data_IF_802050063865
#
_entry.id   IF_802050063865
#
_cell.length_a   1.000
_cell.length_b   1.000
_cell.length_c   1.000
_cell.angle_alpha   90.00
_cell.angle_beta   90.00
_cell.angle_gamma   90.00
#
_symmetry.space_group_name_H-M   'P 1'
#
loop_
_entity.id
_entity.type
_entity.pdbx_description
1 polymer ?
#
# COMPACT_ATOMS: atom_id res chain seq x y z
N UNK A 1 -64.13 -23.97 4.21
CA UNK A 1 -62.50 -24.43 3.54
C UNK A 1 -61.80 -23.55 2.41
N UNK A 2 -61.62 -22.24 2.57
CA UNK A 2 -61.16 -21.26 2.24
C UNK A 2 -59.83 -20.84 2.37
N UNK A 3 -58.82 -21.16 1.94
CA UNK A 3 -57.43 -20.45 2.08
C UNK A 3 -57.13 -19.29 2.02
N UNK A 4 -56.47 -18.66 3.15
CA UNK A 4 -56.14 -16.89 2.88
C UNK A 4 -54.96 -16.91 2.11
N UNK A 5 -54.75 -16.16 0.95
CA UNK A 5 -53.62 -16.05 0.19
C UNK A 5 -52.49 -15.32 1.11
N UNK A 6 -51.02 -16.14 1.31
CA UNK A 6 -50.30 -15.90 2.71
C UNK A 6 -49.56 -14.11 1.74
N UNK A 7 -50.19 -12.91 2.85
CA UNK A 7 -49.77 -11.96 2.34
C UNK A 7 -48.24 -11.55 2.96
N UNK A 8 -47.72 -11.03 1.93
CA UNK A 8 -46.33 -10.64 1.76
C UNK A 8 -45.75 -9.36 3.12
N UNK A 9 -45.25 -10.19 4.49
CA UNK A 9 -44.92 -9.15 5.03
C UNK A 9 -43.79 -8.27 4.83
N UNK A 10 -43.87 -6.99 5.76
CA UNK A 10 -43.07 -5.59 5.77
C UNK A 10 -41.68 -6.80 5.61
N UNK A 11 -41.56 -7.64 7.07
CA UNK A 11 -40.09 -8.25 7.33
C UNK A 11 -39.74 -9.56 6.60
N UNK A 12 -40.27 -10.29 5.46
CA UNK A 12 -39.97 -10.91 4.18
C UNK A 12 -39.95 -9.35 3.49
N UNK A 13 -40.03 -8.38 3.14
CA UNK A 13 -39.98 -8.00 2.11
C UNK A 13 -38.40 -6.88 2.30
N UNK A 14 -37.82 -6.55 3.69
CA UNK A 14 -37.03 -6.27 4.22
C UNK A 14 -35.62 -7.02 3.75
N UNK A 15 -35.78 -8.48 4.70
CA UNK A 15 -34.99 -9.97 4.24
C UNK A 15 -34.86 -9.62 3.01
N UNK A 16 -35.55 -9.58 2.13
CA UNK A 16 -35.50 -9.61 0.68
C UNK A 16 -34.35 -8.78 0.40
N UNK A 17 -34.90 -7.33 0.48
CA UNK A 17 -34.33 -6.27 0.12
C UNK A 17 -32.65 -6.01 0.95
N UNK A 18 -32.15 -7.00 1.63
CA UNK A 18 -30.88 -6.56 2.75
C UNK A 18 -30.02 -7.69 2.15
N UNK A 19 -30.68 -9.02 1.47
CA UNK A 19 -30.04 -9.81 0.89
C UNK A 19 -29.65 -9.39 -0.70
N UNK A 20 -30.63 -8.54 -1.44
CA UNK A 20 -29.87 -8.23 -2.61
C UNK A 20 -29.20 -7.47 -2.31
N UNK A 21 -29.03 -6.43 -1.37
CA UNK A 21 -28.22 -4.98 -0.84
C UNK A 21 -26.65 -6.02 -0.88
N UNK A 22 -26.61 -7.10 -0.37
CA UNK A 22 -25.58 -8.04 0.16
C UNK A 22 -24.97 -8.54 -1.04
N UNK A 23 -25.72 -8.99 -1.98
CA UNK A 23 -25.60 -9.61 -3.58
C UNK A 23 -25.12 -8.53 -4.11
N UNK A 24 -25.58 -7.08 -4.42
CA UNK A 24 -25.18 -6.38 -5.04
C UNK A 24 -23.66 -5.62 -4.65
N UNK A 25 -23.43 -5.44 -3.15
CA UNK A 25 -22.28 -4.86 -2.83
C UNK A 25 -20.98 -5.75 -2.84
N UNK A 26 -21.35 -7.28 -2.97
CA UNK A 26 -19.89 -8.26 -3.09
C UNK A 26 -20.04 -8.80 -4.70
N UNK A 27 -20.53 -8.24 -5.53
CA UNK A 27 -20.97 -8.80 -6.69
C UNK A 27 -19.02 -7.95 -7.47
N UNK A 28 -18.62 -6.94 -6.76
CA UNK A 28 -17.32 -6.11 -7.48
C UNK A 28 -16.41 -7.05 -6.69
N UNK A 29 -16.34 -7.55 -5.58
CA UNK A 29 -15.35 -8.64 -4.72
C UNK A 29 -15.42 -9.69 -5.50
N UNK A 30 -16.46 -10.48 -5.64
CA UNK A 30 -16.39 -11.12 -6.72
C UNK A 30 -16.03 -11.41 -7.87
N UNK A 31 -16.20 -10.67 -8.82
CA UNK A 31 -15.86 -10.60 -10.25
C UNK A 31 -14.34 -10.28 -9.90
N UNK A 32 -13.23 -9.76 -8.81
CA UNK A 32 -12.51 -9.94 -8.65
C UNK A 32 -11.29 -10.72 -7.99
N UNK A 33 -11.85 -11.70 -7.55
CA UNK A 33 -11.55 -12.91 -6.96
C UNK A 33 -10.29 -13.72 -7.71
N UNK A 34 -11.01 -14.08 -8.22
CA UNK A 34 -9.82 -15.00 -9.68
C UNK A 34 -10.02 -14.11 -10.49
N UNK A 35 -9.74 -12.70 -10.51
CA UNK A 35 -8.69 -12.07 -11.80
C UNK A 35 -6.92 -12.08 -11.39
N UNK A 36 -6.79 -13.33 -12.20
CA UNK A 36 -5.40 -13.42 -12.26
C UNK A 36 -4.61 -11.82 -12.98
N UNK A 37 -3.76 -11.33 -12.30
CA UNK A 37 -3.20 -10.39 -12.77
C UNK A 37 -1.96 -10.91 -13.66
N UNK A 38 -2.15 -11.31 -14.99
CA UNK A 38 -0.93 -12.09 -15.68
C UNK A 38 0.54 -11.38 -15.74
N UNK A 39 1.20 -11.33 -14.82
CA UNK A 39 2.49 -10.79 -14.47
C UNK A 39 3.27 -11.54 -15.83
N UNK A 40 4.15 -10.44 -16.59
CA UNK A 40 5.51 -10.84 -17.19
C UNK A 40 6.47 -11.30 -16.63
N UNK A 41 7.12 -12.68 -17.29
CA UNK A 41 8.18 -12.71 -16.66
C UNK A 41 9.40 -11.54 -17.39
N UNK A 42 9.57 -11.23 -18.37
CA UNK A 42 9.76 -10.49 -18.90
C UNK A 42 9.92 -8.95 -18.30
N UNK A 43 11.55 -8.30 -17.79
CA UNK A 43 11.44 -7.17 -17.25
C UNK A 43 11.70 -5.95 -17.62
N UNK A 44 11.29 -6.20 -19.05
CA UNK A 44 11.40 -4.86 -20.00
C UNK A 44 9.30 -4.66 -20.18
N UNK A 45 8.15 -6.39 -20.63
CA UNK A 45 6.91 -6.24 -19.85
C UNK A 45 6.79 -5.48 -18.38
N UNK A 46 7.22 -5.95 -17.71
CA UNK A 46 7.34 -5.27 -16.28
C UNK A 46 7.10 -3.79 -16.05
N UNK A 47 8.38 -3.32 -16.95
CA UNK A 47 8.54 -1.59 -16.54
C UNK A 47 7.23 -1.35 -17.61
N UNK A 48 6.89 -1.67 -18.68
CA UNK A 48 6.00 -1.34 -19.65
C UNK A 48 4.64 -1.12 -18.38
N UNK A 49 4.29 -2.08 -17.45
CA UNK A 49 2.97 -1.98 -17.06
C UNK A 49 3.27 -0.52 -16.23
N UNK A 50 3.92 0.14 -15.65
CA UNK A 50 4.44 1.04 -15.14
C UNK A 50 3.45 2.57 -15.48
N UNK A 51 3.34 2.21 -16.71
CA UNK A 51 2.69 3.25 -17.91
C UNK A 51 1.44 3.16 -18.50
N UNK A 52 0.78 1.94 -18.22
CA UNK A 52 -0.20 1.18 -19.01
C UNK A 52 -1.41 1.46 -18.71
N UNK A 53 -1.25 2.79 -17.63
CA UNK A 53 -2.63 3.42 -16.92
C UNK A 53 -2.54 4.53 -15.87
N UNK A 54 -3.33 5.12 -15.58
CA UNK A 54 -3.46 6.54 -14.50
C UNK A 54 -3.71 5.38 -13.47
N UNK A 55 -2.54 5.71 -12.52
CA UNK A 55 -2.47 5.23 -11.51
C UNK A 55 -2.42 6.15 -10.20
N UNK A 56 -3.68 5.99 -9.06
CA UNK A 56 -3.96 6.78 -8.56
C UNK A 56 -4.54 6.48 -6.88
N UNK A 57 -4.17 4.97 -6.97
CA UNK A 57 -4.45 4.05 -6.15
C UNK A 57 -3.32 4.08 -4.61
N UNK A 58 -2.43 4.10 -4.89
CA UNK A 58 -0.57 4.02 -4.21
C UNK A 58 -0.35 5.04 -3.46
N UNK A 59 -0.85 6.54 -3.61
CA UNK A 59 -0.51 7.82 -3.29
C UNK A 59 0.63 8.01 -3.35
N UNK A 60 1.38 7.40 -4.85
CA UNK A 60 2.44 8.00 -5.71
C UNK A 60 2.40 9.45 -6.00
N UNK A 61 3.82 9.82 -6.12
CA UNK A 61 3.67 11.35 -6.67
C UNK A 61 3.45 11.41 -7.97
N UNK A 62 2.86 11.81 -9.22
CA UNK A 62 3.32 11.69 -10.88
C UNK A 62 4.59 12.20 -11.26
N UNK A 63 4.95 13.18 -10.51
CA UNK A 63 5.48 14.59 -10.83
C UNK A 63 7.07 13.60 -10.92
N UNK A 64 6.80 12.61 -9.74
CA UNK A 64 8.81 11.71 -9.88
C UNK A 64 9.11 12.37 -9.02
N UNK A 65 10.48 11.99 -8.59
CA UNK A 65 11.61 12.82 -8.35
C UNK A 65 12.32 13.75 -8.29
N UNK A 66 13.01 14.87 -7.67
CA UNK A 66 13.20 16.42 -8.50
C UNK A 66 14.40 15.93 -9.07
N UNK A 67 14.75 16.93 -10.27
CA UNK A 67 15.91 16.89 -11.51
C UNK A 67 17.24 16.37 -10.46
N UNK A 68 17.45 17.39 -9.15
CA UNK A 68 18.46 16.84 -8.75
C UNK A 68 18.83 15.95 -8.33
N UNK A 69 17.88 15.11 -7.85
CA UNK A 69 17.43 13.48 -7.06
C UNK A 69 18.11 12.55 -8.09
N UNK A 70 17.54 12.94 -9.56
CA UNK A 70 17.67 11.86 -10.89
C UNK A 70 19.07 12.10 -10.93
N UNK A 71 20.07 13.06 -10.89
CA UNK A 71 21.15 13.13 -11.60
C UNK A 71 22.11 12.57 -10.47
N UNK A 72 21.95 12.55 -9.16
CA UNK A 72 21.85 11.72 -8.07
C UNK A 72 22.34 10.46 -8.33
N UNK A 73 21.24 10.01 -8.68
CA UNK A 73 20.38 8.49 -9.19
C UNK A 73 21.70 7.99 -9.82
N UNK A 74 21.81 8.59 -11.30
CA UNK A 74 22.24 8.11 -12.43
C UNK A 74 23.78 8.22 -12.44
N UNK A 75 24.24 8.35 -11.22
CA UNK A 75 26.11 7.91 -11.28
C UNK A 75 26.34 6.80 -10.61
N UNK A 76 24.79 6.07 -9.62
CA UNK A 76 25.05 4.93 -9.12
C UNK A 76 25.31 3.23 -9.77
N UNK A 77 24.88 3.21 -10.99
CA UNK A 77 24.33 2.19 -11.48
C UNK A 77 25.84 1.09 -11.75
N UNK A 78 26.71 2.00 -12.16
CA UNK A 78 28.51 0.94 -11.97
C UNK A 78 28.56 0.25 -10.34
N UNK A 79 27.94 1.22 -8.95
CA UNK A 79 28.28 0.79 -8.17
C UNK A 79 27.20 0.00 -7.16
N UNK A 80 26.01 -0.58 -8.30
CA UNK A 80 24.93 -1.18 -7.32
C UNK A 80 25.33 -2.28 -6.59
N UNK A 81 26.44 -2.60 -6.71
CA UNK A 81 26.91 -4.41 -6.10
C UNK A 81 27.41 -4.02 -5.16
N UNK A 82 28.14 -2.92 -4.54
CA UNK A 82 28.78 -2.69 -3.07
C UNK A 82 27.72 -1.89 -2.40
N UNK A 83 28.35 -2.35 -1.05
CA UNK A 83 27.54 -1.64 0.31
C UNK A 83 27.52 -0.50 0.21
N UNK A 84 26.62 0.11 0.12
CA UNK A 84 26.59 1.61 0.46
C UNK A 84 26.70 2.66 2.21
N UNK A 85 27.43 1.83 2.97
CA UNK A 85 27.13 2.01 4.51
C UNK A 85 27.03 3.30 4.71
N UNK A 86 27.46 4.55 4.33
CA UNK A 86 28.21 5.51 4.54
C UNK A 86 26.66 6.09 4.25
N UNK A 87 25.96 5.59 3.30
CA UNK A 87 24.58 6.60 2.84
C UNK A 87 23.75 6.68 4.31
N UNK A 88 23.34 5.94 4.69
CA UNK A 88 22.78 5.74 6.03
C UNK A 88 23.14 6.95 6.86
N UNK A 89 24.47 6.91 7.32
CA UNK A 89 25.01 7.80 8.61
C UNK A 89 25.26 8.89 8.00
N UNK A 90 25.27 9.73 6.62
CA UNK A 90 25.44 10.94 5.92
C UNK A 90 23.61 11.25 6.32
N UNK A 91 22.99 10.55 5.86
CA UNK A 91 21.67 10.78 6.05
C UNK A 91 20.82 10.84 7.22
N UNK A 92 21.06 10.37 8.50
CA UNK A 92 21.07 9.88 9.72
C UNK A 92 21.47 12.10 10.08
N UNK A 93 22.71 11.81 10.05
CA UNK A 93 23.48 13.33 10.47
C UNK A 93 22.33 14.53 9.46
N UNK A 94 21.99 14.39 8.36
CA UNK A 94 21.57 15.31 7.58
C UNK A 94 20.11 15.82 8.29
N UNK A 95 18.95 14.45 8.46
CA UNK A 95 17.83 14.58 9.25
C UNK A 95 18.05 15.44 10.90
N UNK A 96 18.98 15.18 11.20
CA UNK A 96 19.00 15.44 12.57
C UNK A 96 19.36 16.76 12.66
N UNK A 97 20.10 17.45 11.65
CA UNK A 97 20.74 18.84 11.80
C UNK A 97 19.18 19.37 11.19
N UNK A 98 18.43 18.99 10.29
CA UNK A 98 17.46 19.76 9.78
C UNK A 98 16.33 19.83 10.92
N UNK A 99 15.82 18.42 11.74
CA UNK A 99 14.83 18.98 12.73
C UNK A 99 15.62 19.25 14.19
N UNK A 100 16.77 19.51 14.84
CA UNK A 100 17.38 19.98 15.79
C UNK A 100 17.46 18.40 16.53
N UNK A 101 18.15 17.89 16.47
CA UNK A 101 18.05 16.34 16.52
C UNK A 101 19.29 15.98 16.77
N UNK A 102 20.07 15.28 17.84
CA UNK A 102 21.60 14.72 17.84
C UNK A 102 21.40 13.26 16.48
N UNK A 103 22.62 12.79 15.97
CA UNK A 103 22.38 11.18 14.96
C UNK A 103 21.51 10.44 15.90
N UNK A 104 21.92 10.18 17.22
CA UNK A 104 21.19 8.99 17.88
C UNK A 104 20.19 9.01 17.93
N UNK A 105 19.62 10.23 17.50
CA UNK A 105 18.02 10.03 17.48
C UNK A 105 17.14 10.05 15.94
N UNK A 106 18.12 9.25 15.24
CA UNK A 106 17.56 9.37 14.11
C UNK A 106 17.99 8.34 13.38
N UNK A 107 17.32 7.18 13.00
CA UNK A 107 17.28 5.94 12.14
C UNK A 107 16.73 6.04 10.93
N UNK A 108 17.36 5.25 9.82
CA UNK A 108 17.09 5.39 8.32
C UNK A 108 16.94 3.59 7.80
N UNK A 109 15.84 3.45 7.41
CA UNK A 109 14.87 2.30 6.86
C UNK A 109 14.95 2.85 5.52
N UNK A 110 14.43 1.49 4.82
CA UNK A 110 13.59 1.61 3.74
C UNK A 110 12.50 1.56 3.35
N UNK A 111 12.33 2.57 3.74
CA UNK A 111 10.71 3.18 3.85
C UNK A 111 10.23 3.08 5.21
N UNK A 112 8.94 3.27 5.67
CA UNK A 112 8.52 3.75 6.93
C UNK A 112 7.62 1.99 7.25
N UNK A 113 7.32 1.37 6.38
CA UNK A 113 6.88 0.46 6.82
C UNK A 113 7.78 -0.72 7.75
N UNK A 114 8.65 -0.82 7.76
CA UNK A 114 9.46 -1.88 8.77
C UNK A 114 9.34 -1.22 9.97
N UNK A 115 10.19 -0.02 10.29
CA UNK A 115 10.02 0.60 11.79
C UNK A 115 8.88 0.47 12.21
N UNK A 116 7.31 1.15 11.58
CA UNK A 116 6.27 0.99 12.01
C UNK A 116 5.69 -0.31 12.47
N UNK A 117 5.97 -0.99 11.72
CA UNK A 117 5.56 -2.93 12.25
C UNK A 117 6.22 -2.55 13.51
N UNK A 118 7.35 -2.65 13.99
CA UNK A 118 9.17 -3.13 14.63
C UNK A 118 7.83 -2.43 16.48
N UNK A 119 7.36 -1.39 15.70
CA UNK A 119 7.41 -0.60 17.23
C UNK A 119 5.79 -1.04 17.62
N UNK A 120 4.81 -1.76 16.93
CA UNK A 120 3.35 -1.97 17.00
C UNK A 120 4.58 -3.41 17.58
N UNK A 121 5.04 -4.25 16.84
CA UNK A 121 5.59 -5.66 17.48
C UNK A 121 6.27 -5.33 19.17
N UNK A 122 6.84 -4.63 19.28
CA UNK A 122 7.61 -4.36 20.18
C UNK A 122 6.67 -3.39 21.75
N UNK A 123 5.88 -2.39 21.49
CA UNK A 123 5.17 -1.39 22.15
C UNK A 123 3.87 -2.22 22.27
N UNK A 124 2.99 -2.96 21.63
CA UNK A 124 2.22 -3.44 22.16
C UNK A 124 1.78 -4.63 22.70
N UNK A 125 1.45 -4.77 23.85
CA UNK A 125 0.79 -6.34 24.34
C UNK A 125 -1.00 -6.45 25.00
N UNK A 126 -1.13 -7.59 25.40
CA UNK A 126 -2.55 -7.71 25.93
C UNK A 126 -2.50 -6.92 26.90
N UNK A 127 -1.91 -6.30 27.64
CA UNK A 127 -1.66 -5.37 29.27
C UNK A 127 -0.54 -3.96 28.63
N UNK A 128 -0.48 -3.96 27.39
CA UNK A 128 0.12 -2.28 26.61
C UNK A 128 -0.55 -2.00 25.62
N UNK A 129 -1.59 -1.62 25.24
CA UNK A 129 -2.36 -0.86 24.67
C UNK A 129 -1.92 -0.19 23.48
#
# INVERSE_FOLDING_TARGET
MTDRPDTLSRRMLMRGAMGAAAIAGAAPALAQRDRKVAMSDDPKAMVATLTDGIFINSNENPLGPAPAALQALSGLDPLAGRYGMAFASKLESLFARQNGLTPDQVQVHPGSFMPLRSVALTYSSKTRP
#
